data_IF_919721054418
#
_entry.id   IF_919721054418
#
_cell.length_a   1.000
_cell.length_b   1.000
_cell.length_c   1.000
_cell.angle_alpha   90.00
_cell.angle_beta   90.00
_cell.angle_gamma   90.00
#
_symmetry.space_group_name_H-M   'P 1'
#
loop_
_entity.id
_entity.type
_entity.pdbx_description
1 polymer ?
#
# COMPACT_ATOMS: atom_id res chain seq x y z
N UNK A 1 -16.40 9.59 -30.10
CA UNK A 1 -16.83 10.36 -29.40
C UNK A 1 -15.40 9.98 -29.04
N UNK A 2 -15.19 10.02 -28.76
CA UNK A 2 -14.47 9.65 -28.30
C UNK A 2 -13.64 10.13 -27.53
N UNK A 3 -13.86 9.26 -26.91
CA UNK A 3 -13.88 9.34 -26.00
C UNK A 3 -12.56 9.71 -25.65
N UNK A 4 -12.40 9.60 -25.46
CA UNK A 4 -11.42 9.91 -24.93
C UNK A 4 -10.86 9.45 -23.97
N UNK A 5 -9.96 9.21 -23.88
CA UNK A 5 -9.39 8.23 -23.18
C UNK A 5 -8.15 8.99 -22.04
N UNK A 6 -8.74 9.65 -21.24
CA UNK A 6 -8.20 10.25 -20.12
C UNK A 6 -7.77 9.41 -19.45
N UNK A 7 -6.58 8.51 -19.20
CA UNK A 7 -6.21 7.71 -18.22
C UNK A 7 -6.47 7.88 -17.34
N UNK A 8 -7.22 7.91 -16.12
CA UNK A 8 -7.41 8.25 -14.94
C UNK A 8 -6.54 7.48 -14.30
N UNK A 9 -5.90 7.80 -13.29
CA UNK A 9 -5.04 7.57 -12.45
C UNK A 9 -5.66 6.70 -11.23
N UNK A 10 -5.91 5.49 -11.11
CA UNK A 10 -6.74 4.91 -9.72
C UNK A 10 -5.44 4.89 -8.61
N UNK A 11 -6.46 5.45 -7.75
CA UNK A 11 -5.48 5.54 -6.39
C UNK A 11 -6.13 4.95 -5.49
N UNK A 12 -5.81 3.67 -4.91
CA UNK A 12 -6.39 3.46 -3.95
C UNK A 12 -5.83 3.36 -2.36
N UNK A 13 -6.83 3.49 -1.52
CA UNK A 13 -6.02 4.03 -0.32
C UNK A 13 -5.94 2.20 0.79
N UNK A 14 -5.02 2.08 1.07
CA UNK A 14 -4.98 1.20 2.37
C UNK A 14 -4.64 1.99 3.36
N UNK A 15 -5.27 1.44 4.76
CA UNK A 15 -4.80 2.03 5.96
C UNK A 15 -3.89 0.74 6.77
N UNK A 16 -2.78 0.77 7.54
CA UNK A 16 -2.43 -0.08 8.11
C UNK A 16 -2.62 -0.97 8.94
N UNK A 17 -3.73 -0.80 9.53
CA UNK A 17 -4.81 -1.73 10.07
C UNK A 17 -5.47 -2.61 9.34
N UNK A 18 -5.27 -2.73 8.12
CA UNK A 18 -5.98 -3.91 6.63
C UNK A 18 -5.34 -4.66 6.45
N UNK A 19 -3.33 -3.55 6.27
CA UNK A 19 -2.53 -4.60 6.40
C UNK A 19 -2.28 -5.86 7.30
N UNK A 20 -2.39 -4.85 8.54
CA UNK A 20 -2.03 -6.10 9.88
C UNK A 20 -2.75 -6.84 10.16
N UNK A 21 -4.48 -6.69 9.57
CA UNK A 21 -5.03 -8.04 9.32
C UNK A 21 -5.09 -8.93 8.19
N UNK A 22 -4.61 -8.47 7.55
CA UNK A 22 -4.41 -9.20 6.07
C UNK A 22 -2.77 -10.50 6.90
N UNK A 23 -1.89 -10.05 7.18
CA UNK A 23 -0.75 -10.62 7.81
C UNK A 23 -1.17 -10.93 8.87
N UNK A 24 -1.95 -11.22 9.82
CA UNK A 24 -2.60 -12.19 10.92
C UNK A 24 -3.39 -12.80 10.27
N UNK A 25 -4.18 -12.78 9.17
CA UNK A 25 -4.71 -14.05 8.66
C UNK A 25 -3.47 -14.80 7.81
N UNK A 26 -2.46 -14.62 7.54
CA UNK A 26 -1.86 -14.85 6.91
C UNK A 26 -1.68 -15.02 5.39
N UNK A 27 -2.47 -14.05 4.96
CA UNK A 27 -2.87 -13.43 3.25
C UNK A 27 -1.45 -13.20 3.11
N UNK A 28 -0.68 -12.23 3.83
CA UNK A 28 0.62 -11.54 3.36
C UNK A 28 1.44 -11.77 4.75
N UNK A 29 3.11 -12.55 4.10
CA UNK A 29 3.95 -13.06 4.41
C UNK A 29 4.84 -11.90 5.17
N UNK A 30 4.60 -11.66 6.65
CA UNK A 30 5.36 -10.45 7.27
C UNK A 30 6.98 -10.28 6.29
N UNK A 31 7.28 -11.04 5.75
CA UNK A 31 8.78 -11.00 5.33
C UNK A 31 9.04 -10.46 4.13
N UNK A 32 7.76 -10.54 2.99
CA UNK A 32 7.37 -10.13 1.76
C UNK A 32 7.44 -8.31 1.98
N UNK A 33 7.83 -7.69 1.05
CA UNK A 33 7.48 -6.71 0.59
C UNK A 33 5.83 -6.11 -0.39
N UNK A 34 5.64 -5.67 0.74
CA UNK A 34 4.15 -4.79 0.45
C UNK A 34 4.09 -4.02 -0.76
N UNK A 35 3.39 -4.07 -1.77
CA UNK A 35 3.99 -3.16 -2.83
C UNK A 35 2.53 -3.57 -3.64
N UNK A 36 2.32 -2.65 -4.79
CA UNK A 36 1.70 -2.59 -5.73
C UNK A 36 0.84 -3.96 -6.38
N UNK A 37 1.88 -4.57 -6.94
CA UNK A 37 1.75 -5.92 -7.64
C UNK A 37 1.50 -7.07 -6.64
N UNK A 38 2.01 -7.29 -5.44
CA UNK A 38 1.57 -7.93 -4.36
C UNK A 38 0.15 -7.68 -3.87
N UNK A 39 -0.53 -6.64 -3.84
CA UNK A 39 -1.68 -6.30 -3.54
C UNK A 39 -2.64 -6.80 -4.67
N UNK A 40 -2.46 -6.73 -5.67
CA UNK A 40 -2.86 -6.59 -7.03
C UNK A 40 -3.03 -8.43 -7.49
N UNK A 41 -2.00 -9.07 -6.96
CA UNK A 41 -1.95 -10.60 -7.24
C UNK A 41 -3.32 -11.23 -6.13
N UNK A 42 -3.42 -10.33 -4.59
CA UNK A 42 -3.82 -11.36 -3.70
C UNK A 42 -5.24 -10.09 -3.89
N UNK A 43 -5.78 -9.68 -4.87
CA UNK A 43 -6.60 -9.34 -5.09
C UNK A 43 -7.00 -8.13 -4.20
N UNK A 44 -6.65 -7.77 -3.12
CA UNK A 44 -7.19 -6.55 -1.90
C UNK A 44 -7.02 -5.27 -2.81
N UNK A 45 -6.34 -4.73 -3.70
CA UNK A 45 -6.92 -3.89 -4.51
C UNK A 45 -7.01 -4.31 -5.82
N UNK A 46 -7.74 -3.24 -7.12
CA UNK A 46 -7.98 -3.40 -8.04
C UNK A 46 -7.37 -3.59 -9.06
N UNK A 47 -7.13 -4.62 -9.97
CA UNK A 47 -5.98 -4.85 -10.94
C UNK A 47 -5.59 -3.12 -11.85
N UNK A 48 -6.39 -2.46 -11.65
CA UNK A 48 -6.32 -1.18 -12.76
C UNK A 48 -5.59 -0.05 -11.76
N UNK A 49 -5.19 -0.19 -10.34
CA UNK A 49 -4.76 0.79 -9.60
C UNK A 49 -3.14 1.16 -10.11
N UNK A 50 -3.40 2.61 -9.90
CA UNK A 50 -2.08 3.00 -10.57
C UNK A 50 -1.09 3.36 -9.77
N UNK A 51 -1.27 3.85 -8.60
CA UNK A 51 -0.75 4.14 -6.94
C UNK A 51 -1.39 3.40 -5.63
N UNK A 52 -0.41 3.64 -5.04
CA UNK A 52 -1.16 3.43 -4.15
C UNK A 52 -1.01 4.16 -3.01
N UNK A 53 -1.75 4.56 -1.98
CA UNK A 53 -1.60 5.39 -0.50
C UNK A 53 -1.92 4.81 0.75
N UNK A 54 -0.79 4.85 1.54
CA UNK A 54 -0.99 4.06 2.90
C UNK A 54 -1.66 5.33 3.85
N UNK A 55 -2.40 4.31 4.61
CA UNK A 55 -3.21 5.73 5.65
C UNK A 55 -2.54 5.16 7.22
N UNK A 56 -2.58 5.85 7.92
CA UNK A 56 -2.18 5.90 9.29
C UNK A 56 -3.32 5.42 10.35
N UNK A 57 -4.33 4.64 9.81
CA UNK A 57 -5.96 4.17 10.33
C UNK A 57 -5.10 3.06 11.03
N UNK A 58 -5.50 2.63 12.22
CA UNK A 58 -5.12 1.37 13.18
C UNK A 58 -3.85 1.16 13.05
N UNK A 59 -3.33 0.23 13.55
CA UNK A 59 -1.98 -0.54 14.38
C UNK A 59 -1.67 -1.33 13.16
N UNK A 60 -0.50 -1.07 12.99
CA UNK A 60 0.85 -2.16 12.47
C UNK A 60 1.56 -2.82 13.38
N UNK A 61 1.86 -4.28 13.67
CA UNK A 61 3.10 -4.77 14.97
C UNK A 61 3.69 -5.18 14.23
N UNK A 62 4.08 -5.62 12.95
CA UNK A 62 4.99 -6.63 12.28
C UNK A 62 5.85 -5.62 11.64
N UNK A 63 7.32 -6.08 11.54
CA UNK A 63 8.13 -4.98 11.05
C UNK A 63 8.24 -5.42 9.28
N UNK A 64 7.68 -4.78 8.79
CA UNK A 64 7.59 -5.05 7.39
C UNK A 64 7.80 -3.88 6.33
N UNK A 65 8.07 -4.12 5.14
CA UNK A 65 8.29 -3.17 4.40
C UNK A 65 7.09 -2.39 3.37
N UNK A 66 7.08 -1.53 3.16
CA UNK A 66 5.75 -1.02 2.27
C UNK A 66 6.18 -0.18 1.19
N UNK A 67 5.97 -0.61 -0.01
CA UNK A 67 6.50 0.50 -0.88
C UNK A 67 4.80 1.20 -1.66
N UNK A 68 5.09 2.19 -1.67
CA UNK A 68 3.34 2.99 -2.00
C UNK A 68 3.94 4.77 -3.08
N UNK A 69 2.96 5.26 -3.40
CA UNK A 69 3.20 6.12 -4.12
C UNK A 69 3.26 7.64 -2.98
N UNK A 70 2.55 7.20 -1.72
CA UNK A 70 2.07 7.99 -1.01
C UNK A 70 1.92 7.36 0.20
N UNK A 71 2.44 7.98 0.96
CA UNK A 71 2.31 7.78 2.40
C UNK A 71 1.73 8.94 4.01
N UNK A 72 0.59 8.17 4.31
CA UNK A 72 0.28 9.65 5.26
C UNK A 72 1.30 9.45 6.32
N UNK A 73 1.28 11.06 6.97
CA UNK A 73 2.42 11.37 7.87
C UNK A 73 2.32 10.03 8.96
N UNK A 74 1.04 10.07 9.77
CA UNK A 74 0.55 9.00 10.82
C UNK A 74 1.03 7.63 10.08
N UNK A 75 0.81 7.30 8.65
CA UNK A 75 1.53 6.08 8.65
C UNK A 75 2.73 5.66 8.21
N UNK A 76 3.65 6.80 8.24
CA UNK A 76 5.28 6.46 7.68
C UNK A 76 5.47 6.37 9.32
N UNK A 77 5.02 7.38 10.46
CA UNK A 77 5.44 7.42 11.71
C UNK A 77 5.30 6.15 12.73
N UNK A 78 3.98 5.52 12.39
CA UNK A 78 3.87 4.43 13.21
C UNK A 78 4.29 2.67 12.32
N UNK A 79 4.78 2.99 11.03
CA UNK A 79 5.65 1.63 10.70
C UNK A 79 7.27 2.01 10.69
N UNK A 80 7.26 3.36 10.72
CA UNK A 80 9.10 3.80 11.81
C UNK A 80 9.50 3.27 13.03
N UNK A 81 7.87 3.35 13.75
CA UNK A 81 8.24 3.05 14.86
C UNK A 81 8.90 1.78 15.59
N UNK A 82 7.76 0.99 14.78
CA UNK A 82 8.05 -0.51 14.74
C UNK A 82 9.30 -1.44 14.58
N UNK A 83 10.00 -0.67 13.50
CA UNK A 83 11.14 -0.92 13.16
C UNK A 83 10.96 -1.36 11.54
N UNK A 84 9.85 -1.08 10.60
CA UNK A 84 9.31 -1.28 10.06
C UNK A 84 9.87 -0.10 8.29
N UNK A 85 9.74 -0.04 7.44
CA UNK A 85 10.25 0.48 6.66
C UNK A 85 9.33 1.21 5.66
N UNK A 86 9.25 2.28 5.27
CA UNK A 86 7.82 3.14 3.97
C UNK A 86 8.90 3.65 2.96
N UNK A 87 8.92 2.81 1.91
CA UNK A 87 9.53 3.33 0.85
C UNK A 87 8.40 4.14 -0.35
N UNK A 88 8.69 5.17 -0.41
CA UNK A 88 7.90 6.24 -1.23
C UNK A 88 8.15 5.81 -3.04
N UNK A 89 7.33 5.36 -3.57
CA UNK A 89 7.65 4.87 -5.19
C UNK A 89 7.21 6.22 -5.95
N UNK A 90 8.74 6.38 -6.71
CA UNK A 90 8.77 7.82 -7.19
C UNK A 90 7.78 7.40 -9.03
N UNK A 91 6.70 8.27 -9.07
CA UNK A 91 6.32 8.23 -10.51
C UNK A 91 7.45 8.66 -11.39
N UNK A 92 8.52 8.26 -12.08
CA UNK A 92 8.37 8.24 -13.66
C UNK A 92 7.24 8.52 -14.32
N UNK A 93 7.20 9.88 -14.71
CA UNK A 93 6.28 10.61 -16.10
C UNK A 93 6.93 9.81 -17.18
#
# INVERSE_FOLDING_TARGET
MHRNPIKKKVIEKINLGKIQNFIEKKSIDNKEKINLELLKKLNIIRKRTSRLKILGTGDIKEKIVIEAHFFSKSAKEKLEKIGGTAEVLKNKA
#
